data_IF_588425305351
#
_entry.id   IF_588425305351
#
_cell.length_a   1.000
_cell.length_b   1.000
_cell.length_c   1.000
_cell.angle_alpha   90.00
_cell.angle_beta   90.00
_cell.angle_gamma   90.00
#
_symmetry.space_group_name_H-M   'P 1'
#
loop_
_entity.id
_entity.type
_entity.pdbx_description
1 polymer ?
#
# COMPACT_ATOMS: atom_id res chain seq x y z
N UNK A 1 -19.18 21.81 21.51
CA UNK A 1 -18.22 21.74 20.58
C UNK A 1 -18.95 20.41 19.25
N UNK A 2 -18.85 20.75 18.20
CA UNK A 2 -19.53 19.69 17.40
C UNK A 2 -18.03 19.08 16.62
N UNK A 3 -18.30 18.38 15.43
CA UNK A 3 -17.31 18.02 14.90
C UNK A 3 -16.93 19.17 13.64
N UNK A 4 -17.61 19.94 13.25
CA UNK A 4 -16.90 20.75 12.61
C UNK A 4 -16.60 21.73 12.92
N UNK A 5 -16.52 22.21 14.60
CA UNK A 5 -16.45 22.96 15.52
C UNK A 5 -14.70 22.66 15.83
N UNK A 6 -14.21 21.00 16.09
CA UNK A 6 -12.83 20.53 16.40
C UNK A 6 -12.34 20.85 15.13
N UNK A 7 -12.84 20.44 14.11
CA UNK A 7 -11.78 20.18 12.65
C UNK A 7 -11.75 21.59 12.74
N UNK A 8 -12.32 22.96 13.05
CA UNK A 8 -11.68 24.42 12.33
C UNK A 8 -10.72 24.52 13.89
N UNK A 9 -10.98 24.04 15.14
CA UNK A 9 -9.70 24.20 15.89
C UNK A 9 -8.60 23.23 15.44
N UNK A 10 -8.58 22.17 14.75
CA UNK A 10 -7.39 21.86 14.16
C UNK A 10 -6.92 22.19 12.84
N UNK A 11 -7.73 22.68 12.07
CA UNK A 11 -6.84 23.54 10.88
C UNK A 11 -6.18 25.13 11.61
N UNK A 12 -6.84 25.05 12.54
CA UNK A 12 -5.99 26.51 13.01
C UNK A 12 -4.70 26.57 13.81
N UNK A 13 -4.49 25.54 14.12
CA UNK A 13 -3.71 25.02 14.94
C UNK A 13 -1.90 25.20 13.92
N UNK A 14 -1.02 26.38 14.71
CA UNK A 14 0.29 26.84 14.23
C UNK A 14 1.14 25.22 13.98
N UNK A 15 2.19 25.24 13.16
CA UNK A 15 3.14 24.24 12.97
C UNK A 15 3.29 23.76 14.25
N UNK A 16 3.99 24.36 15.25
CA UNK A 16 4.55 24.15 16.65
C UNK A 16 3.91 23.59 17.49
N UNK A 17 2.12 23.90 17.37
CA UNK A 17 1.07 23.18 18.42
C UNK A 17 0.88 21.78 17.51
N UNK A 18 0.40 21.81 15.92
CA UNK A 18 0.33 20.55 15.75
C UNK A 18 1.73 19.61 15.82
N UNK A 19 2.87 20.04 15.84
CA UNK A 19 3.93 19.44 16.46
C UNK A 19 4.31 18.41 18.01
N UNK A 20 4.04 19.77 18.94
CA UNK A 20 3.48 18.99 20.03
C UNK A 20 2.83 17.86 20.44
N UNK A 21 1.32 18.40 19.73
CA UNK A 21 0.17 17.68 20.09
C UNK A 21 0.62 16.04 19.25
N UNK A 22 1.05 16.12 18.11
CA UNK A 22 1.30 15.01 17.74
C UNK A 22 2.46 14.03 18.00
N UNK A 23 3.26 14.52 18.95
CA UNK A 23 4.36 13.99 19.19
C UNK A 23 4.50 12.86 19.98
N UNK A 24 3.60 12.02 20.42
CA UNK A 24 3.20 10.71 21.02
C UNK A 24 3.20 9.97 19.76
N UNK A 25 2.79 10.14 18.65
CA UNK A 25 3.11 9.04 17.50
C UNK A 25 4.23 9.14 17.12
N UNK A 26 4.72 8.20 16.86
CA UNK A 26 5.95 7.76 16.35
C UNK A 26 6.04 7.51 14.81
N UNK A 27 5.70 8.60 14.05
CA UNK A 27 5.65 9.23 12.80
C UNK A 27 7.12 9.62 12.67
N UNK A 28 7.65 9.82 11.40
CA UNK A 28 8.59 10.46 10.58
C UNK A 28 8.57 11.69 10.63
N UNK A 29 9.19 12.43 10.49
CA UNK A 29 9.38 13.97 10.34
C UNK A 29 8.64 14.44 9.13
N UNK A 30 8.97 14.12 7.65
CA UNK A 30 8.16 13.65 6.65
C UNK A 30 6.69 13.18 6.59
N UNK A 31 6.17 12.77 7.31
CA UNK A 31 4.75 11.87 7.22
C UNK A 31 3.91 13.13 8.34
N UNK A 32 4.60 13.63 9.41
CA UNK A 32 3.46 14.48 10.35
C UNK A 32 3.55 15.99 9.25
N UNK A 33 4.73 16.15 8.45
CA UNK A 33 4.38 17.16 7.84
C UNK A 33 3.55 17.34 6.29
N UNK A 34 3.72 15.65 6.17
CA UNK A 34 2.57 15.24 5.37
C UNK A 34 1.11 15.25 5.80
N UNK A 35 0.62 15.25 7.17
CA UNK A 35 -0.29 15.30 7.81
C UNK A 35 -0.67 16.56 8.02
N UNK A 36 0.22 17.44 8.17
CA UNK A 36 -0.22 18.78 8.77
C UNK A 36 -0.67 19.70 7.01
N UNK A 37 0.63 19.55 6.00
CA UNK A 37 -0.41 19.53 4.95
C UNK A 37 -1.31 19.30 4.40
N UNK A 38 -2.19 18.07 5.01
CA UNK A 38 -3.05 17.75 4.73
C UNK A 38 -4.41 18.70 5.25
N UNK A 39 -4.21 18.71 6.91
CA UNK A 39 -4.38 19.33 7.56
C UNK A 39 -5.28 20.91 7.09
N UNK A 40 -4.34 21.60 6.50
CA UNK A 40 -4.22 22.94 5.55
C UNK A 40 -4.62 22.93 4.81
N UNK A 41 -5.34 21.87 3.89
CA UNK A 41 -5.81 21.79 2.27
C UNK A 41 -4.88 22.22 1.52
N UNK A 42 -3.57 21.52 1.66
CA UNK A 42 -2.11 22.09 0.57
C UNK A 42 -2.13 20.31 -0.11
N UNK A 43 -3.02 19.49 0.49
CA UNK A 43 -2.97 18.02 0.13
C UNK A 43 -4.26 17.75 -0.15
N UNK A 44 -5.02 17.34 -1.55
CA UNK A 44 -6.55 16.50 -1.18
C UNK A 44 -5.85 14.89 -1.27
N UNK A 45 -6.59 14.38 -1.36
CA UNK A 45 -7.28 12.95 -0.78
C UNK A 45 -8.45 12.41 -1.53
N UNK A 46 -8.88 11.37 -1.84
CA UNK A 46 -9.69 10.68 -2.43
C UNK A 46 -11.21 11.02 -1.09
N UNK A 47 -12.16 11.04 -1.19
CA UNK A 47 -13.12 11.77 -0.90
C UNK A 47 -13.60 10.42 0.72
N UNK A 48 -13.24 9.17 0.07
CA UNK A 48 -13.33 8.32 0.88
C UNK A 48 -12.07 8.24 1.84
N UNK A 49 -10.51 8.53 1.46
CA UNK A 49 -9.93 8.46 2.37
C UNK A 49 -9.57 9.66 2.81
N UNK A 50 -10.32 10.55 2.31
CA UNK A 50 -10.06 11.78 3.57
C UNK A 50 -11.28 11.64 4.90
N UNK A 51 -12.17 11.28 4.88
CA UNK A 51 -12.71 10.89 5.92
C UNK A 51 -12.02 10.09 7.31
N UNK A 52 -11.50 9.30 6.70
CA UNK A 52 -10.20 8.01 8.02
C UNK A 52 -8.71 8.99 7.74
N UNK A 53 -8.62 10.07 7.53
CA UNK A 53 -7.43 10.75 7.70
C UNK A 53 -8.07 12.10 8.80
N UNK A 54 -8.73 12.53 8.45
CA UNK A 54 -9.30 13.51 9.13
C UNK A 54 -10.33 12.79 10.76
N UNK A 55 -10.33 11.41 10.40
CA UNK A 55 -10.58 10.68 11.98
C UNK A 55 -9.10 10.82 12.72
N UNK A 56 -8.21 10.21 12.12
CA UNK A 56 -7.17 9.67 12.39
C UNK A 56 -6.20 11.18 12.65
N UNK A 57 -6.56 12.64 12.39
CA UNK A 57 -5.91 13.55 12.67
C UNK A 57 -7.01 14.02 14.33
N UNK A 58 -8.22 13.73 14.59
CA UNK A 58 -9.15 14.25 15.34
C UNK A 58 -8.60 13.35 16.65
N UNK A 59 -8.17 12.09 16.40
CA UNK A 59 -8.04 11.21 17.70
C UNK A 59 -6.78 11.54 18.31
N UNK A 60 -5.90 11.92 17.37
CA UNK A 60 -4.66 12.44 17.93
C UNK A 60 -4.53 14.05 18.50
N UNK A 61 -5.01 14.94 17.97
CA UNK A 61 -4.96 16.15 18.12
C UNK A 61 -5.76 16.77 19.20
N UNK A 62 -6.68 15.97 18.91
CA UNK A 62 -8.33 16.15 20.22
C UNK A 62 -8.81 15.15 20.83
N UNK A 63 -7.63 14.03 21.27
CA UNK A 63 -8.19 13.01 21.74
C UNK A 63 -9.48 12.96 22.92
N UNK A 64 -9.50 14.11 23.72
CA UNK A 64 -10.56 14.03 24.80
C UNK A 64 -11.93 14.46 23.78
N UNK A 65 -11.90 15.14 23.12
CA UNK A 65 -13.27 15.28 21.99
C UNK A 65 -13.40 14.57 21.48
N UNK A 66 -12.25 13.53 20.65
CA UNK A 66 -12.73 12.19 19.91
C UNK A 66 -13.49 11.55 20.75
N UNK A 67 -13.01 10.86 21.98
CA UNK A 67 -12.96 9.97 23.17
C UNK A 67 -14.76 10.48 23.49
N UNK A 68 -15.28 11.40 23.03
CA UNK A 68 -16.50 11.94 23.62
C UNK A 68 -17.66 11.77 22.60
N UNK A 69 -17.76 11.32 21.42
CA UNK A 69 -18.51 11.07 20.65
C UNK A 69 -18.40 10.01 20.02
N UNK A 70 -19.48 9.38 19.44
CA UNK A 70 -19.55 7.86 19.07
C UNK A 70 -18.86 7.61 17.64
N UNK A 71 -18.22 6.78 17.91
CA UNK A 71 -17.92 6.09 16.13
C UNK A 71 -18.11 5.44 16.24
N UNK A 72 -19.41 5.75 14.44
CA UNK A 72 -19.56 4.77 13.71
C UNK A 72 -18.48 4.56 12.48
N UNK A 73 -18.46 3.49 12.26
CA UNK A 73 -17.38 3.77 11.00
C UNK A 73 -18.47 4.77 9.46
N UNK A 74 -17.45 4.53 8.60
CA UNK A 74 -18.54 5.14 7.71
C UNK A 74 -18.90 3.91 6.31
N UNK A 75 -19.96 4.11 5.25
CA UNK A 75 -20.38 3.12 4.68
C UNK A 75 -18.41 2.81 3.79
N UNK A 76 -18.03 3.31 3.73
CA UNK A 76 -16.37 2.29 2.78
C UNK A 76 -15.64 1.88 3.65
N UNK A 77 -15.92 2.15 5.11
CA UNK A 77 -14.84 1.28 6.23
C UNK A 77 -15.42 0.12 6.50
N UNK A 78 -16.72 -0.97 5.93
CA UNK A 78 -16.80 -2.17 5.75
C UNK A 78 -17.56 -2.49 4.42
N UNK A 79 -16.96 -3.47 3.86
CA UNK A 79 -17.17 -3.96 2.64
C UNK A 79 -17.91 -5.43 2.54
N UNK A 80 -18.04 -6.27 1.90
CA UNK A 80 -18.09 -7.91 2.08
C UNK A 80 -17.26 -8.52 2.37
N UNK A 81 -16.04 -8.34 1.84
CA UNK A 81 -15.06 -9.12 2.04
C UNK A 81 -13.86 -8.43 3.52
N UNK A 82 -14.42 -7.34 3.54
CA UNK A 82 -13.63 -6.31 4.76
C UNK A 82 -14.17 -5.54 5.84
N UNK A 83 -13.30 -5.00 6.44
CA UNK A 83 -13.89 -4.32 7.40
C UNK A 83 -12.75 -3.33 8.20
N UNK A 84 -12.34 -2.24 8.55
CA UNK A 84 -11.64 -1.50 9.22
C UNK A 84 -12.23 0.13 10.29
N UNK A 85 -11.66 0.49 11.30
CA UNK A 85 -11.19 1.21 12.00
C UNK A 85 -10.96 2.50 10.96
N UNK A 86 -11.89 3.44 11.10
CA UNK A 86 -11.37 4.56 9.91
C UNK A 86 -9.65 5.34 10.23
N UNK A 87 -10.09 5.90 11.68
CA UNK A 87 -8.66 6.76 11.93
C UNK A 87 -7.50 5.46 11.89
N UNK A 88 -7.69 4.27 11.91
CA UNK A 88 -6.62 2.88 11.46
C UNK A 88 -6.14 3.15 10.35
N UNK A 89 -7.45 3.99 9.48
CA UNK A 89 -6.88 3.54 7.73
C UNK A 89 -6.28 5.02 7.33
N UNK A 90 -6.91 5.73 8.56
CA UNK A 90 -6.01 7.34 8.41
C UNK A 90 -4.59 7.31 8.52
N UNK A 91 -4.58 6.31 9.73
CA UNK A 91 -3.05 6.27 10.13
C UNK A 91 -2.32 5.60 9.35
N UNK A 92 -2.81 4.70 8.43
CA UNK A 92 -2.10 3.85 7.30
C UNK A 92 -1.88 4.49 6.28
N UNK A 93 -2.84 5.76 5.48
CA UNK A 93 -2.86 6.50 4.44
C UNK A 93 -1.57 7.29 4.80
N UNK A 94 -1.64 8.16 5.71
CA UNK A 94 -0.53 8.87 6.36
C UNK A 94 0.70 7.85 6.28
N UNK A 95 0.81 7.07 6.75
CA UNK A 95 2.31 6.32 7.04
C UNK A 95 2.90 6.20 5.87
N UNK A 96 1.81 5.28 5.18
CA UNK A 96 2.09 3.82 4.24
C UNK A 96 1.96 4.28 2.69
N UNK A 97 1.00 5.28 2.89
CA UNK A 97 0.29 5.89 0.99
C UNK A 97 -0.17 5.36 0.77
N UNK A 98 -1.00 4.43 1.11
CA UNK A 98 -2.34 3.79 0.61
C UNK A 98 -3.37 3.20 1.80
N UNK A 99 -4.38 3.67 1.50
CA UNK A 99 -5.60 2.71 2.11
C UNK A 99 -6.40 1.72 2.17
N UNK A 100 -7.21 0.90 3.31
CA UNK A 100 -7.26 -0.17 2.98
C UNK A 100 -8.49 -0.97 1.89
N UNK A 101 -8.95 0.31 2.04
CA UNK A 101 -10.21 0.54 0.78
C UNK A 101 -9.30 0.16 -1.17
N UNK A 102 -8.33 0.97 -1.15
CA UNK A 102 -7.38 0.89 -2.41
C UNK A 102 -6.71 -0.57 -2.41
N UNK A 103 -6.18 -1.13 -1.47
CA UNK A 103 -5.84 -2.70 -1.44
C UNK A 103 -7.03 -3.55 -2.11
N UNK A 104 -8.25 -3.36 -1.74
CA UNK A 104 -9.26 -4.07 -1.89
C UNK A 104 -9.49 -4.00 -3.57
N UNK A 105 -10.06 -3.05 -3.92
CA UNK A 105 -10.39 -2.20 -4.89
C UNK A 105 -9.95 -2.24 -6.03
N UNK A 106 -8.37 -1.92 -5.95
CA UNK A 106 -7.63 -1.76 -6.76
C UNK A 106 -6.95 -3.33 -7.26
N UNK A 107 -7.01 -3.80 -6.59
CA UNK A 107 -6.91 -5.36 -6.97
C UNK A 107 -7.46 -6.20 -7.62
N UNK A 108 -7.49 -6.92 -8.72
CA UNK A 108 -8.10 -7.97 -9.42
C UNK A 108 -8.02 -9.40 -8.24
N UNK A 109 -7.07 -9.73 -7.49
CA UNK A 109 -6.92 -11.10 -7.37
C UNK A 109 -7.05 -10.54 -5.46
N UNK A 110 -7.30 -9.90 -4.99
CA UNK A 110 -7.30 -9.84 -3.83
C UNK A 110 -7.30 -10.67 -2.63
N UNK A 111 -6.43 -10.89 -1.82
CA UNK A 111 -6.35 -12.24 -1.39
C UNK A 111 -5.81 -13.87 -1.94
N UNK A 112 -5.14 -13.66 -2.95
CA UNK A 112 -4.97 -14.54 -3.33
C UNK A 112 -3.81 -15.35 -2.56
N UNK A 113 -2.98 -14.92 -1.85
CA UNK A 113 -2.11 -15.16 -1.04
C UNK A 113 -2.43 -15.24 0.49
N UNK A 114 -2.99 -16.04 1.40
CA UNK A 114 -3.12 -15.82 2.39
C UNK A 114 -1.79 -16.83 3.32
N UNK A 115 -1.52 -16.13 4.74
CA UNK A 115 -0.34 -16.84 4.93
C UNK A 115 -0.93 -16.46 6.48
N UNK A 116 -1.46 -17.74 7.23
CA UNK A 116 -2.02 -17.70 8.57
C UNK A 116 -0.48 -17.33 9.73
N UNK A 117 -0.39 -16.45 10.58
CA UNK A 117 0.62 -15.93 11.43
C UNK A 117 0.74 -16.97 12.38
N UNK A 118 1.90 -17.46 12.73
CA UNK A 118 2.59 -18.73 13.91
C UNK A 118 1.95 -18.03 14.74
N UNK A 119 0.98 -17.48 15.47
CA UNK A 119 0.78 -17.13 17.23
C UNK A 119 -0.36 -18.21 17.37
N UNK A 120 0.24 -18.89 18.86
CA UNK A 120 -0.36 -20.09 19.38
C UNK A 120 -1.88 -18.98 20.08
N UNK A 121 -2.21 -17.98 20.31
CA UNK A 121 -3.18 -17.51 21.09
C UNK A 121 -3.77 -16.49 20.35
N UNK A 122 -3.52 -15.85 19.04
CA UNK A 122 -4.06 -14.94 18.12
C UNK A 122 -3.75 -15.69 16.99
N UNK A 123 -5.27 -16.99 16.60
CA UNK A 123 -4.93 -17.52 15.32
C UNK A 123 -5.96 -17.29 13.99
N UNK A 124 -6.78 -15.74 14.51
CA UNK A 124 -7.58 -14.59 13.64
C UNK A 124 -6.54 -13.94 12.65
N UNK A 125 -5.22 -13.62 12.92
CA UNK A 125 -4.17 -12.92 12.55
C UNK A 125 -3.87 -13.41 11.22
N UNK A 126 -3.67 -12.76 9.53
CA UNK A 126 -3.22 -13.25 8.43
C UNK A 126 -2.34 -12.42 7.62
N UNK A 127 -1.48 -12.81 7.36
CA UNK A 127 -1.02 -12.06 6.03
C UNK A 127 -1.68 -11.90 4.66
N UNK A 128 -1.48 -10.70 4.19
CA UNK A 128 -2.44 -10.90 2.56
C UNK A 128 -1.60 -10.43 1.66
N UNK A 129 -1.10 -11.10 0.56
CA UNK A 129 -0.37 -10.33 -0.74
C UNK A 129 -1.58 -10.73 -1.36
N UNK A 130 -1.49 -9.20 -1.81
CA UNK A 130 -2.91 -8.71 -3.12
C UNK A 130 -2.08 -8.21 -4.18
N UNK A 131 -1.88 -8.14 -5.61
CA UNK A 131 -2.03 -7.63 -6.17
C UNK A 131 -2.74 -6.42 -6.39
N UNK A 132 -2.03 -5.06 -7.34
CA UNK A 132 -2.48 -3.44 -7.25
C UNK A 132 -2.05 -3.26 -8.21
N UNK A 133 -3.49 -2.93 -9.13
CA UNK A 133 -2.81 -2.33 -10.98
C UNK A 133 -3.61 -1.45 -10.54
N UNK A 134 -2.85 -0.66 -11.15
CA UNK A 134 -2.70 1.31 -10.99
C UNK A 134 -2.59 1.45 -12.29
N UNK A 135 -3.16 0.67 -13.66
CA UNK A 135 -3.22 1.04 -14.62
C UNK A 135 -4.61 1.83 -15.06
N UNK A 136 -5.68 1.63 -14.25
CA UNK A 136 -7.17 2.38 -14.58
C UNK A 136 -6.62 4.07 -14.16
N UNK A 137 -7.13 4.54 -15.09
CA UNK A 137 -6.94 5.84 -14.72
C UNK A 137 -7.89 6.33 -13.60
N UNK A 138 -8.39 6.36 -12.75
CA UNK A 138 -9.11 6.40 -11.87
C UNK A 138 -8.60 5.91 -10.64
N UNK A 139 -7.54 4.87 -10.82
CA UNK A 139 -6.90 4.15 -9.48
C UNK A 139 -5.38 5.08 -9.09
N UNK A 140 -5.61 6.31 -8.35
CA UNK A 140 -4.46 6.75 -7.98
C UNK A 140 -4.16 6.86 -6.69
N UNK A 141 -3.09 6.60 -6.10
CA UNK A 141 -2.26 6.75 -5.01
C UNK A 141 -2.10 8.41 -4.29
N UNK A 142 -2.85 9.15 -3.94
CA UNK A 142 -2.60 10.48 -4.31
C UNK A 142 -1.40 11.03 -2.92
N UNK A 143 -2.00 10.29 -1.99
CA UNK A 143 -0.29 10.56 -1.10
C UNK A 143 0.70 9.84 -1.63
N UNK A 144 1.55 8.87 -2.49
CA UNK A 144 2.23 8.43 -2.34
C UNK A 144 2.85 8.92 -3.67
N UNK A 145 4.46 9.11 -3.45
CA UNK A 145 5.52 9.58 -4.59
C UNK A 145 5.50 8.78 -5.81
N UNK A 146 5.57 9.24 -6.67
CA UNK A 146 5.42 8.82 -7.74
C UNK A 146 5.96 7.72 -8.46
N UNK A 147 7.36 7.76 -8.08
CA UNK A 147 8.77 7.10 -8.31
C UNK A 147 8.22 5.44 -7.59
N UNK A 148 7.57 5.20 -6.82
CA UNK A 148 7.04 3.79 -6.01
C UNK A 148 6.05 3.30 -6.63
N UNK A 149 5.47 3.59 -7.86
CA UNK A 149 4.08 3.45 -8.47
C UNK A 149 4.58 2.34 -9.84
N UNK A 150 3.96 1.48 -10.44
CA UNK A 150 4.35 1.20 -11.40
C UNK A 150 3.19 0.35 -11.73
N UNK A 151 3.18 -0.43 -13.11
CA UNK A 151 1.61 -0.59 -13.57
C UNK A 151 0.90 -1.81 -13.45
N UNK A 152 2.47 -2.75 -12.15
CA UNK A 152 1.45 -3.57 -11.19
C UNK A 152 2.41 -3.75 -10.14
N UNK A 153 2.13 -3.44 -8.98
CA UNK A 153 2.23 -3.54 -7.76
C UNK A 153 1.76 -4.54 -6.68
N UNK A 154 2.93 -5.12 -5.62
CA UNK A 154 1.89 -5.75 -4.79
C UNK A 154 1.98 -5.25 -3.41
N UNK A 155 1.10 -5.89 -2.89
CA UNK A 155 0.89 -5.22 -1.22
C UNK A 155 1.14 -6.17 -0.40
N UNK A 156 1.36 -6.21 1.03
CA UNK A 156 1.46 -7.07 2.05
C UNK A 156 0.64 -6.06 3.09
N UNK A 157 -0.85 -6.75 3.62
CA UNK A 157 -1.38 -6.14 4.48
C UNK A 157 -1.18 -7.67 5.54
N UNK A 158 -2.18 -6.97 6.73
CA UNK A 158 -2.07 -7.51 7.78
C UNK A 158 -3.53 -7.47 8.27
N UNK A 159 -4.23 -8.72 8.37
CA UNK A 159 -5.39 -8.79 8.73
C UNK A 159 -6.20 -9.97 9.70
N UNK A 160 -7.02 -9.73 10.61
CA UNK A 160 -7.67 -10.79 11.53
C UNK A 160 -9.00 -11.00 11.09
N UNK A 161 -9.37 -12.22 10.41
CA UNK A 161 -10.49 -12.92 10.29
C UNK A 161 -11.33 -12.97 11.03
N UNK A 162 -12.61 -12.10 11.24
CA UNK A 162 -13.61 -11.81 12.14
C UNK A 162 -15.18 -11.70 11.69
N UNK A 163 -16.05 -12.85 11.89
CA UNK A 163 -16.90 -12.70 11.70
C UNK A 163 -17.89 -12.62 9.78
N UNK A 164 -16.41 -13.70 9.33
CA UNK A 164 -16.12 -13.85 8.01
C UNK A 164 -15.28 -12.79 6.88
N UNK A 165 -14.84 -11.54 7.88
CA UNK A 165 -14.27 -10.46 6.87
C UNK A 165 -13.36 -10.18 7.38
N UNK A 166 -12.57 -10.19 6.58
CA UNK A 166 -10.70 -9.19 7.09
C UNK A 166 -10.70 -7.98 7.74
N UNK A 167 -10.42 -7.74 8.98
CA UNK A 167 -10.32 -6.95 9.36
C UNK A 167 -9.07 -6.41 9.76
N UNK A 168 -8.73 -5.61 8.53
CA UNK A 168 -7.21 -4.60 8.53
C UNK A 168 -6.36 -4.37 9.84
N UNK A 169 -5.46 -4.01 10.04
CA UNK A 169 -5.04 -3.90 10.51
C UNK A 169 -3.43 -2.46 9.91
N UNK A 170 -3.14 -3.37 9.02
CA UNK A 170 -1.74 -2.67 8.21
C UNK A 170 -1.81 -3.04 6.97
N UNK A 171 -1.24 -2.05 5.59
CA UNK A 171 -1.05 -2.43 4.20
C UNK A 171 0.35 -1.59 3.87
N UNK A 172 0.52 -1.83 2.89
CA UNK A 172 1.79 -1.47 2.85
C UNK A 172 2.04 -1.93 1.53
N UNK A 173 2.66 -0.91 0.41
CA UNK A 173 3.27 -1.57 -1.13
C UNK A 173 4.40 -2.04 -0.87
N UNK A 174 4.39 -2.95 -1.63
CA UNK A 174 5.97 -3.60 -1.88
C UNK A 174 6.94 -3.29 -3.02
N UNK A 175 8.01 -3.71 -2.50
CA UNK A 175 9.59 -2.76 -3.55
C UNK A 175 9.33 -4.20 -4.62
N UNK A 176 9.73 -3.55 -5.98
CA UNK A 176 9.95 -4.73 -6.64
C UNK A 176 11.77 -5.73 -6.45
N UNK A 177 11.91 -4.64 -5.54
CA UNK A 177 13.26 -5.35 -5.41
C UNK A 177 13.54 -6.05 -3.96
N UNK A 178 13.78 -7.37 -4.10
CA UNK A 178 14.01 -8.54 -3.14
C UNK A 178 14.34 -8.29 -1.68
N UNK A 179 15.65 -7.05 -1.33
CA UNK A 179 16.03 -6.65 -0.08
C UNK A 179 14.79 -5.49 0.13
N UNK A 180 14.24 -4.94 -0.18
CA UNK A 180 13.01 -4.32 -0.06
C UNK A 180 12.15 -4.92 0.26
N UNK A 181 11.38 -5.44 -0.08
CA UNK A 181 10.54 -5.97 -0.10
C UNK A 181 10.57 -6.62 0.87
N UNK A 182 11.79 -8.08 1.37
CA UNK A 182 11.87 -8.73 2.45
C UNK A 182 11.99 -7.85 3.86
N UNK A 183 12.65 -6.52 4.01
CA UNK A 183 12.92 -5.37 4.79
C UNK A 183 11.38 -4.89 4.69
N UNK A 184 10.61 -4.85 4.10
CA UNK A 184 8.80 -4.56 4.49
C UNK A 184 8.32 -5.52 5.08
N UNK A 185 8.12 -6.73 4.71
CA UNK A 185 7.93 -7.56 5.26
C UNK A 185 8.35 -7.90 6.76
N UNK A 186 9.37 -7.43 7.24
CA UNK A 186 10.15 -7.58 8.55
C UNK A 186 9.78 -6.50 9.41
N UNK A 187 9.26 -4.96 8.73
CA UNK A 187 8.71 -4.05 9.73
C UNK A 187 7.49 -4.31 9.82
N UNK A 188 7.00 -5.08 8.78
CA UNK A 188 5.41 -5.14 9.28
C UNK A 188 4.63 -6.15 10.45
N UNK A 189 5.87 -7.19 10.41
CA UNK A 189 5.71 -8.61 11.30
C UNK A 189 6.14 -8.27 12.60
N UNK A 190 7.19 -6.95 12.64
CA UNK A 190 8.18 -6.81 14.17
C UNK A 190 7.14 -6.66 15.10
N UNK A 191 5.58 -5.82 15.58
CA UNK A 191 4.88 -5.77 16.32
C UNK A 191 3.97 -6.87 16.55
N UNK A 192 3.86 -7.95 15.55
CA UNK A 192 2.97 -9.04 15.37
C UNK A 192 3.54 -10.27 15.59
N UNK A 193 4.42 -10.74 15.72
CA UNK A 193 5.36 -11.89 15.96
C UNK A 193 6.56 -11.39 16.79
N UNK A 194 6.50 -11.55 18.32
CA UNK A 194 7.13 -10.82 19.33
C UNK A 194 8.49 -12.10 19.05
N UNK A 195 8.59 -13.60 19.53
CA UNK A 195 9.58 -14.02 19.17
C UNK A 195 10.81 -13.98 17.72
N UNK A 196 11.65 -13.38 17.95
CA UNK A 196 12.92 -13.43 17.40
C UNK A 196 12.91 -14.42 16.35
N UNK A 197 12.83 -15.81 16.41
CA UNK A 197 13.02 -16.91 15.93
C UNK A 197 11.92 -17.20 14.93
N UNK A 198 10.94 -17.11 15.10
CA UNK A 198 9.57 -17.93 14.78
C UNK A 198 9.29 -17.24 13.88
N UNK A 199 9.33 -15.43 13.98
CA UNK A 199 9.55 -13.79 13.04
C UNK A 199 9.91 -14.40 11.43
N UNK A 200 11.73 -14.56 12.37
CA UNK A 200 12.74 -15.21 10.84
C UNK A 200 11.80 -15.86 9.78
N UNK A 201 11.92 -17.12 10.79
CA UNK A 201 11.07 -18.40 9.87
C UNK A 201 9.54 -18.59 9.42
N UNK A 202 9.33 -17.51 9.91
CA UNK A 202 7.76 -16.87 9.13
C UNK A 202 7.96 -15.80 8.13
N UNK A 203 9.24 -14.78 8.03
CA UNK A 203 9.33 -13.81 6.98
C UNK A 203 9.90 -14.75 5.71
N UNK A 204 10.61 -15.93 6.24
CA UNK A 204 10.81 -16.50 5.07
C UNK A 204 10.35 -17.35 4.35
N UNK A 205 8.99 -17.78 5.25
CA UNK A 205 8.13 -18.68 4.74
C UNK A 205 7.39 -17.52 3.60
N UNK A 206 6.90 -16.31 4.23
CA UNK A 206 6.49 -15.24 3.37
C UNK A 206 6.83 -14.97 2.20
N UNK A 207 7.80 -14.71 2.22
CA UNK A 207 8.85 -14.69 1.10
C UNK A 207 9.25 -15.50 -0.06
N UNK A 208 8.61 -16.78 0.31
CA UNK A 208 8.92 -17.98 -0.74
C UNK A 208 7.58 -17.94 -1.25
N UNK A 209 6.65 -18.03 -0.54
CA UNK A 209 5.13 -17.81 -1.11
C UNK A 209 5.17 -16.80 -2.18
N UNK A 210 5.64 -15.51 -1.71
CA UNK A 210 5.52 -14.49 -2.77
C UNK A 210 6.29 -14.58 -4.34
N UNK A 211 7.60 -15.19 -3.84
CA UNK A 211 8.27 -15.53 -5.38
C UNK A 211 7.56 -16.53 -5.90
N UNK A 212 7.28 -17.85 -5.72
CA UNK A 212 6.47 -18.92 -5.84
C UNK A 212 5.74 -18.67 -6.57
N UNK A 213 4.31 -17.36 -6.11
CA UNK A 213 3.28 -17.48 -6.88
C UNK A 213 3.13 -15.81 -7.14
N UNK A 214 3.95 -14.87 -7.01
CA UNK A 214 3.26 -13.35 -7.54
C UNK A 214 4.73 -13.49 -7.98
N UNK A 215 5.53 -12.88 -7.55
CA UNK A 215 6.85 -12.43 -8.30
C UNK A 215 7.69 -13.80 -9.14
N UNK A 216 7.54 -13.90 -10.56
CA UNK A 216 7.87 -14.76 -11.46
C UNK A 216 9.04 -14.55 -11.20
N UNK A 217 10.42 -15.46 -11.40
CA UNK A 217 11.34 -14.68 -11.88
C UNK A 217 11.08 -14.57 -13.34
N UNK A 218 12.20 -13.79 -13.67
CA UNK A 218 12.25 -13.32 -15.29
C UNK A 218 12.32 -14.28 -15.88
N UNK A 219 12.03 -15.07 -16.67
CA UNK A 219 12.42 -15.99 -17.81
C UNK A 219 13.54 -15.50 -18.74
N UNK A 220 15.00 -16.22 -18.21
CA UNK A 220 15.88 -15.67 -18.87
C UNK A 220 15.45 -15.98 -20.52
N UNK A 221 16.12 -14.28 -20.98
CA UNK A 221 15.85 -14.04 -22.18
C UNK A 221 16.76 -15.12 -23.08
N UNK A 222 15.49 -16.03 -24.09
CA UNK A 222 16.40 -16.95 -24.72
C UNK A 222 15.18 -16.88 -25.51
N UNK A 223 16.08 -16.49 -26.93
CA UNK A 223 15.37 -16.04 -28.25
C UNK A 223 15.76 -14.69 -28.45
N UNK A 224 16.78 -14.14 -28.49
CA UNK A 224 17.22 -12.89 -29.82
C UNK A 224 18.65 -13.44 -30.02
N UNK A 225 18.54 -14.53 -31.33
CA UNK A 225 19.92 -14.17 -32.27
C UNK A 225 19.10 -15.05 -33.04
N UNK A 226 18.29 -14.35 -34.18
CA UNK A 226 17.94 -13.88 -35.29
C UNK A 226 19.27 -14.28 -36.00
N UNK A 227 19.83 -15.40 -36.18
CA UNK A 227 21.25 -15.29 -37.37
C UNK A 227 20.10 -15.47 -38.46
N UNK A 228 20.12 -14.08 -39.06
CA UNK A 228 19.43 -14.28 -40.61
C UNK A 228 20.96 -14.14 -41.60
N UNK A 229 21.54 -15.71 -41.46
CA UNK A 229 22.22 -15.27 -42.24
C UNK A 229 22.24 -14.95 -43.92
N UNK A 230 22.49 -13.71 -45.10
CA UNK A 230 22.46 -13.88 -45.89
C UNK A 230 23.60 -14.43 -46.37
N UNK A 231 22.80 -15.38 -47.72
CA UNK A 231 23.69 -15.60 -48.83
C UNK A 231 23.35 -14.75 -49.81
N UNK A 232 24.41 -14.06 -50.12
CA UNK A 232 24.23 -13.18 -51.65
C UNK A 232 24.60 -13.64 -52.62
N UNK A 233 23.28 -13.24 -53.61
CA UNK A 233 23.67 -13.50 -54.88
C UNK A 233 24.57 -12.66 -55.73
N UNK A 234 25.51 -12.94 -55.74
CA UNK A 234 26.80 -12.66 -56.53
C UNK A 234 26.21 -12.72 -58.27
N UNK A 235 26.57 -11.99 -59.27
CA UNK A 235 26.89 -11.94 -60.43
C UNK A 235 25.71 -11.86 -61.12
N UNK A 236 24.86 -10.21 -61.90
CA UNK A 236 25.06 -10.21 -63.10
C UNK A 236 25.22 -8.56 -63.58
N UNK A 237 26.25 -8.47 -64.31
CA UNK A 237 26.90 -7.43 -64.82
C UNK A 237 26.47 -7.02 -66.05
N UNK A 238 26.09 -5.70 -66.25
CA UNK A 238 26.31 -5.16 -67.62
C UNK A 238 25.81 -5.91 -68.76
N UNK A 239 24.68 -5.11 -69.06
CA UNK A 239 24.78 -4.45 -70.94
C UNK A 239 23.70 -3.61 -71.20
N UNK A 240 23.42 -2.59 -71.00
CA UNK A 240 24.09 -1.29 -72.46
C UNK A 240 22.83 -1.82 -72.98
N UNK A 241 22.16 -1.20 -73.68
CA UNK A 241 21.59 0.18 -74.21
C UNK A 241 19.92 0.88 -74.51
N UNK A 242 19.65 1.95 -74.47
CA UNK A 242 18.63 2.35 -74.55
C UNK A 242 17.86 2.21 -75.67
N UNK A 243 16.33 2.32 -75.69
CA UNK A 243 15.20 2.80 -77.19
C UNK A 243 15.52 3.02 -78.34
N UNK A 244 14.75 2.73 -78.97
CA UNK A 244 13.11 3.20 -79.43
C UNK A 244 12.20 2.39 -79.04
#
# INVERSE_FOLDING_TARGET
MDISGAWRAIKNLSKKEFEEKINSESLPKNRKDLLFKFIQGEIQVSYNCKLDVEEYALKYLMPYFYNSIPHEGHPYSSGELYEYDPPKNGQNIIRHGIGFDEVVSYSRKFGTLLVPIPDKIDRERCVIFSDLDLRREEDQLEIMHPSKIRDMNYTISIASLRNGKFRFISARLLSSKKKKYVETIAQALREVVHDERARRDFIDRCVEILEKNLIQPALPDALTSGEVSAQARHDHRNHLQPNP
#
